data_IF_122054573369
#
_entry.id   IF_122054573369
#
_cell.length_a   1.000
_cell.length_b   1.000
_cell.length_c   1.000
_cell.angle_alpha   90.00
_cell.angle_beta   90.00
_cell.angle_gamma   90.00
#
_symmetry.space_group_name_H-M   'P 1'
#
loop_
_entity.id
_entity.type
_entity.pdbx_description
1 polymer ?
#
# COMPACT_ATOMS: atom_id res chain seq x y z
N UNK A 1 -35.10 -16.76 14.67
CA UNK A 1 -34.24 -15.32 14.63
C UNK A 1 -32.71 -15.13 15.33
N UNK A 2 -32.66 -15.57 16.34
CA UNK A 2 -31.46 -15.97 17.45
C UNK A 2 -30.27 -16.65 16.73
N UNK A 3 -30.55 -17.73 15.99
CA UNK A 3 -29.45 -18.03 15.43
C UNK A 3 -29.11 -17.84 13.98
N UNK A 4 -30.15 -17.05 13.43
CA UNK A 4 -29.76 -15.86 12.23
C UNK A 4 -29.18 -14.81 12.23
N UNK A 5 -29.15 -13.85 13.47
CA UNK A 5 -28.31 -13.01 14.51
C UNK A 5 -26.96 -13.53 14.47
N UNK A 6 -26.79 -14.63 15.17
CA UNK A 6 -25.43 -15.51 15.48
C UNK A 6 -24.53 -15.49 14.46
N UNK A 7 -25.48 -15.86 12.90
CA UNK A 7 -24.54 -15.56 11.57
C UNK A 7 -24.34 -14.73 11.59
N UNK A 8 -24.80 -13.61 11.52
CA UNK A 8 -24.57 -12.29 10.34
C UNK A 8 -23.74 -11.57 11.80
N UNK A 9 -23.14 -12.32 12.95
CA UNK A 9 -22.28 -11.69 13.75
C UNK A 9 -20.76 -12.32 13.58
N UNK A 10 -20.81 -13.86 13.22
CA UNK A 10 -19.39 -14.37 12.45
C UNK A 10 -19.14 -13.94 11.12
N UNK A 11 -19.92 -13.50 10.39
CA UNK A 11 -20.05 -12.96 8.86
C UNK A 11 -19.47 -11.10 9.20
N UNK A 12 -19.96 -10.81 10.52
CA UNK A 12 -19.35 -9.34 10.37
C UNK A 12 -18.02 -9.47 11.23
N UNK A 13 -17.77 -10.51 11.91
CA UNK A 13 -16.44 -10.31 12.57
C UNK A 13 -15.28 -10.68 11.35
N UNK A 14 -15.60 -11.09 10.27
CA UNK A 14 -14.73 -11.67 9.16
C UNK A 14 -14.52 -10.68 8.09
N UNK A 15 -15.08 -9.37 8.18
CA UNK A 15 -15.44 -8.20 7.23
C UNK A 15 -14.92 -6.76 8.05
N UNK A 16 -14.16 -7.00 9.21
CA UNK A 16 -13.48 -5.99 9.83
C UNK A 16 -12.12 -5.56 9.30
N UNK A 17 -11.60 -4.90 8.78
CA UNK A 17 -10.32 -4.14 8.70
C UNK A 17 -9.52 -4.66 9.94
N UNK A 18 -8.08 -4.62 9.66
CA UNK A 18 -7.21 -5.06 10.81
C UNK A 18 -5.73 -3.70 10.34
N UNK A 19 -5.69 -3.55 8.81
CA UNK A 19 -5.11 -1.87 8.94
C UNK A 19 -6.00 -1.25 7.86
N UNK A 20 -5.32 -0.41 7.69
CA UNK A 20 -6.05 1.07 6.30
C UNK A 20 -5.11 1.98 6.58
N UNK A 21 -5.67 2.53 5.70
CA UNK A 21 -4.14 3.86 5.28
C UNK A 21 -4.72 5.22 4.88
N UNK A 22 -4.41 6.18 4.86
CA UNK A 22 -5.06 7.89 4.28
C UNK A 22 -4.31 8.37 3.93
N UNK A 23 -3.90 8.53 2.78
CA UNK A 23 -3.49 9.88 1.61
C UNK A 23 -3.65 10.74 1.87
N UNK A 24 -3.22 11.95 2.22
CA UNK A 24 -3.76 13.43 2.90
C UNK A 24 -3.63 14.38 1.73
N UNK A 25 -4.24 15.90 1.46
CA UNK A 25 -3.88 16.29 0.82
C UNK A 25 -2.46 16.69 0.67
N UNK A 26 -1.59 16.65 1.43
CA UNK A 26 0.08 17.08 1.12
C UNK A 26 0.33 15.77 0.65
N UNK A 27 0.11 14.88 0.57
CA UNK A 27 0.40 13.67 0.17
C UNK A 27 0.13 13.77 -1.37
N UNK A 28 -1.22 13.87 -1.75
CA UNK A 28 -1.27 14.01 -3.29
C UNK A 28 -0.70 15.36 -3.88
N UNK A 29 -0.58 16.80 -3.31
CA UNK A 29 0.25 17.67 -4.03
C UNK A 29 1.61 17.00 -3.93
N UNK A 30 1.83 16.00 -3.20
CA UNK A 30 3.70 15.54 -3.42
C UNK A 30 3.51 14.71 -4.67
N UNK A 31 2.60 13.90 -5.08
CA UNK A 31 2.71 12.87 -5.62
C UNK A 31 2.19 13.95 -7.23
N UNK A 32 2.03 14.62 -7.10
CA UNK A 32 1.75 15.56 -8.32
C UNK A 32 2.88 16.33 -8.43
N UNK A 33 3.11 17.24 -7.44
CA UNK A 33 4.74 17.52 -8.13
C UNK A 33 5.51 16.57 -8.84
N UNK A 34 5.57 15.22 -7.73
CA UNK A 34 6.69 14.44 -8.63
C UNK A 34 6.42 13.87 -9.81
N UNK A 35 4.78 13.34 -10.58
CA UNK A 35 4.43 13.23 -11.61
C UNK A 35 4.62 13.57 -13.01
N UNK A 36 4.76 15.20 -12.84
CA UNK A 36 5.31 16.55 -13.47
C UNK A 36 5.98 15.59 -14.80
N UNK A 37 7.00 15.35 -14.52
CA UNK A 37 8.37 15.34 -15.31
C UNK A 37 7.46 13.61 -16.41
N UNK A 38 6.67 12.74 -15.73
CA UNK A 38 6.04 11.63 -16.37
C UNK A 38 4.89 12.42 -17.24
N UNK A 39 4.22 13.15 -16.56
CA UNK A 39 3.31 14.31 -17.26
C UNK A 39 3.95 14.23 -18.91
N UNK A 40 4.93 15.31 -18.83
CA UNK A 40 5.63 15.95 -19.68
C UNK A 40 6.05 14.97 -21.02
N UNK A 41 6.79 13.54 -20.58
CA UNK A 41 7.36 12.68 -21.19
C UNK A 41 5.96 11.96 -22.37
N UNK A 42 5.09 11.74 -21.56
CA UNK A 42 3.95 10.76 -22.37
C UNK A 42 3.05 12.47 -23.22
N UNK A 43 2.74 13.07 -22.95
CA UNK A 43 2.20 14.37 -23.84
C UNK A 43 2.91 14.67 -24.98
N UNK A 44 4.76 14.79 -24.44
CA UNK A 44 5.31 15.68 -25.74
C UNK A 44 5.30 14.00 -26.38
N UNK A 45 5.41 12.75 -26.37
CA UNK A 45 5.77 11.60 -26.97
C UNK A 45 4.37 11.75 -28.09
N UNK A 46 3.24 11.84 -27.50
CA UNK A 46 1.61 11.61 -28.27
C UNK A 46 1.98 13.11 -29.21
N UNK A 47 2.17 14.19 -28.91
CA UNK A 47 1.25 15.63 -29.21
C UNK A 47 2.53 16.05 -30.52
N UNK A 48 4.05 14.84 -30.23
CA UNK A 48 5.19 15.73 -31.33
C UNK A 48 5.33 14.66 -32.29
N UNK A 49 4.44 13.10 -32.17
CA UNK A 49 4.35 12.43 -33.01
C UNK A 49 4.03 13.05 -34.44
N UNK A 50 4.39 12.75 -35.42
CA UNK A 50 4.02 13.00 -37.28
C UNK A 50 2.88 12.41 -37.04
N UNK A 51 2.10 13.52 -37.94
CA UNK A 51 0.62 12.83 -37.87
C UNK A 51 1.09 11.98 -39.16
N UNK A 52 0.11 9.90 -38.89
CA UNK A 52 0.31 9.48 -40.06
C UNK A 52 -0.29 9.94 -41.28
N UNK A 53 0.36 9.74 -42.38
CA UNK A 53 -0.30 10.03 -43.72
C UNK A 53 -1.21 9.32 -44.26
N UNK A 54 -2.48 10.08 -44.21
CA UNK A 54 -3.46 9.26 -45.01
C UNK A 54 -3.42 8.83 -46.43
N UNK A 55 -2.87 7.35 -46.11
CA UNK A 55 -2.95 6.53 -47.38
C UNK A 55 -4.22 6.78 -48.67
N UNK A 56 -4.72 7.69 -48.41
CA UNK A 56 -5.33 8.28 -49.52
C UNK A 56 -5.13 9.15 -50.41
N UNK A 57 -4.43 8.40 -51.75
CA UNK A 57 -3.95 8.17 -53.31
C UNK A 57 -4.71 10.09 -53.70
N UNK A 58 -4.17 11.27 -52.74
CA UNK A 58 -4.81 12.69 -53.40
C UNK A 58 -5.37 13.56 -52.30
N UNK A 59 -5.23 13.79 -51.05
CA UNK A 59 -4.84 14.65 -50.18
C UNK A 59 -3.72 15.90 -50.10
N UNK A 60 -3.77 17.00 -49.79
CA UNK A 60 -2.70 17.77 -49.62
C UNK A 60 -1.88 17.90 -48.79
N UNK A 61 -0.47 17.95 -49.71
CA UNK A 61 0.45 18.05 -48.22
C UNK A 61 0.07 18.76 -46.99
N UNK A 62 0.68 17.59 -45.69
CA UNK A 62 0.00 18.63 -44.64
C UNK A 62 1.14 19.61 -44.45
N UNK A 63 0.06 21.04 -44.73
CA UNK A 63 0.89 22.63 -43.86
C UNK A 63 0.26 22.01 -42.44
N UNK A 64 0.74 22.27 -41.53
CA UNK A 64 2.13 22.87 -41.53
C UNK A 64 2.76 23.38 -40.10
N UNK A 65 1.85 23.23 -38.92
CA UNK A 65 2.29 23.81 -37.91
C UNK A 65 2.69 22.49 -36.96
N UNK A 66 4.10 22.53 -36.38
CA UNK A 66 4.62 21.65 -35.54
C UNK A 66 5.00 22.10 -34.18
N UNK A 67 4.22 21.32 -33.06
CA UNK A 67 4.36 21.12 -32.04
C UNK A 67 5.72 20.92 -31.54
N UNK A 68 6.87 21.64 -31.51
CA UNK A 68 7.93 21.84 -31.55
C UNK A 68 8.91 22.07 -29.90
N UNK A 69 7.80 22.13 -28.91
CA UNK A 69 7.79 21.96 -27.57
C UNK A 69 6.75 21.83 -26.70
N UNK A 70 6.48 21.26 -25.56
CA UNK A 70 6.00 21.03 -24.52
C UNK A 70 6.02 20.65 -23.46
N UNK A 71 5.56 21.65 -22.69
CA UNK A 71 5.92 22.06 -21.18
C UNK A 71 5.43 21.40 -19.78
N UNK A 72 5.26 21.02 -19.24
CA UNK A 72 4.01 21.18 -18.29
C UNK A 72 4.63 22.00 -16.89
N UNK A 73 3.89 22.96 -17.81
CA UNK A 73 4.14 24.80 -16.32
C UNK A 73 3.06 24.02 -14.98
N UNK A 74 2.07 23.40 -14.98
CA UNK A 74 1.49 22.73 -13.77
C UNK A 74 0.70 21.37 -13.83
N UNK A 75 0.42 20.93 -12.52
CA UNK A 75 0.08 19.72 -12.73
C UNK A 75 -0.29 19.50 -11.38
N UNK A 76 -1.97 19.66 -11.09
CA UNK A 76 -2.62 19.08 -9.43
C UNK A 76 -3.60 18.55 -9.99
N UNK A 77 -3.64 17.56 -8.11
CA UNK A 77 -4.85 16.09 -8.05
C UNK A 77 -5.26 17.34 -6.82
N UNK A 78 -6.62 17.31 -6.84
CA UNK A 78 -7.44 17.85 -6.12
C UNK A 78 -8.74 17.06 -5.34
N UNK A 79 -8.74 16.84 -4.27
CA UNK A 79 -9.88 16.01 -3.49
C UNK A 79 -11.34 16.50 -3.94
N UNK A 80 -12.55 15.79 -4.52
CA UNK A 80 -13.86 15.77 -4.68
C UNK A 80 -14.59 14.92 -3.89
N UNK A 81 -14.95 15.28 -2.12
CA UNK A 81 -15.81 14.34 -1.41
C UNK A 81 -16.81 13.52 -2.70
N UNK A 82 -16.56 12.36 -1.66
CA UNK A 82 -17.47 11.25 -1.83
C UNK A 82 -17.45 10.76 -3.61
N UNK A 83 -17.06 11.49 -4.26
CA UNK A 83 -16.44 11.36 -6.07
C UNK A 83 -15.00 10.93 -6.59
N UNK A 84 -14.37 11.06 -5.99
CA UNK A 84 -12.71 10.77 -6.44
C UNK A 84 -12.01 12.14 -6.45
N UNK A 85 -11.31 12.10 -7.68
CA UNK A 85 -10.13 13.44 -7.78
C UNK A 85 -10.22 14.20 -9.10
N UNK A 86 -10.31 15.37 -8.82
CA UNK A 86 -9.71 15.66 -9.99
C UNK A 86 -8.02 16.13 -10.29
N UNK A 87 -7.97 15.91 -11.38
CA UNK A 87 -6.69 15.95 -12.09
C UNK A 87 -6.72 17.47 -12.73
N UNK A 88 -5.80 18.53 -12.56
CA UNK A 88 -5.93 19.67 -13.92
C UNK A 88 -4.15 19.63 -14.07
N UNK A 89 -3.98 19.59 -15.60
CA UNK A 89 -2.50 19.66 -16.40
C UNK A 89 -2.64 20.94 -16.70
N UNK A 90 -2.11 22.00 -16.52
CA UNK A 90 -1.75 22.94 -17.59
C UNK A 90 -0.25 22.86 -18.76
N UNK A 91 -0.38 23.14 -19.81
CA UNK A 91 1.00 22.91 -20.59
C UNK A 91 0.89 24.04 -21.31
N UNK A 92 2.49 24.70 -21.48
CA UNK A 92 3.19 25.25 -22.56
C UNK A 92 3.21 24.53 -23.67
N UNK A 93 2.35 24.90 -24.62
CA UNK A 93 3.10 24.47 -26.49
C UNK A 93 3.58 25.69 -27.32
N UNK A 94 4.84 25.20 -27.73
CA UNK A 94 5.48 26.11 -28.73
C UNK A 94 5.41 25.18 -29.93
N UNK A 95 3.88 25.94 -31.57
CA UNK A 95 3.70 25.28 -31.48
C UNK A 95 4.87 26.27 -33.14
N UNK A 96 5.08 26.02 -34.08
CA UNK A 96 5.80 26.97 -35.51
C UNK A 96 5.17 26.42 -36.38
N UNK A 97 4.33 27.66 -37.19
CA UNK A 97 3.36 27.41 -38.63
C UNK A 97 4.64 28.02 -39.03
N UNK A 98 4.85 27.11 -39.98
CA UNK A 98 5.86 27.29 -41.84
C UNK A 98 4.67 28.77 -42.60
N UNK A 99 5.26 29.66 -42.65
CA UNK A 99 6.53 30.35 -42.30
C UNK A 99 6.86 31.06 -41.30
N UNK A 100 6.45 31.51 -40.18
CA UNK A 100 6.45 32.45 -39.03
C UNK A 100 6.87 32.03 -38.02
N UNK A 101 6.71 33.22 -37.50
CA UNK A 101 7.28 32.86 -35.95
C UNK A 101 6.08 32.40 -34.79
N UNK A 102 7.33 30.91 -33.43
CA UNK A 102 7.06 30.18 -32.88
C UNK A 102 6.14 31.02 -32.30
N UNK A 103 4.99 30.91 -32.03
CA UNK A 103 3.37 30.94 -30.83
C UNK A 103 3.49 30.20 -29.71
N UNK A 104 3.48 30.24 -28.91
CA UNK A 104 2.85 29.50 -27.37
C UNK A 104 1.66 29.40 -27.41
N UNK A 105 0.99 28.75 -27.01
CA UNK A 105 -0.69 28.50 -26.98
C UNK A 105 -0.46 27.68 -25.50
N UNK A 106 -1.20 27.64 -24.24
CA UNK A 106 -2.00 26.99 -23.36
C UNK A 106 -2.52 26.22 -23.14
N UNK A 107 -2.44 24.66 -23.03
CA UNK A 107 -3.64 23.95 -22.88
C UNK A 107 -3.54 23.50 -21.68
N UNK A 108 -4.93 23.48 -21.15
CA UNK A 108 -5.52 23.06 -20.31
C UNK A 108 -6.09 22.04 -19.75
N UNK A 109 -5.45 20.99 -19.50
CA UNK A 109 -6.36 19.61 -19.29
C UNK A 109 -7.01 19.72 -18.10
N UNK A 110 -8.26 19.43 -17.59
CA UNK A 110 -9.20 18.69 -16.20
C UNK A 110 -9.43 17.21 -16.91
N UNK A 111 -9.51 16.38 -16.05
CA UNK A 111 -9.66 15.34 -15.88
C UNK A 111 -10.41 14.84 -14.15
N UNK A 112 -11.84 14.29 -14.21
CA UNK A 112 -11.77 13.27 -13.18
C UNK A 112 -11.70 12.02 -12.75
N UNK A 113 -11.38 11.68 -11.83
CA UNK A 113 -10.73 10.13 -11.59
C UNK A 113 -10.88 9.84 -10.29
N UNK A 114 -11.71 8.56 -10.36
CA UNK A 114 -12.16 7.51 -9.32
C UNK A 114 -11.55 6.66 -9.53
N UNK A 115 -11.52 5.87 -8.12
CA UNK A 115 -11.25 4.20 -7.86
C UNK A 115 -12.15 3.29 -7.78
N UNK A 116 -12.17 2.10 -8.91
CA UNK A 116 -13.25 1.58 -8.48
C UNK A 116 -12.48 0.32 -7.82
N UNK A 117 -13.03 -0.49 -7.67
CA UNK A 117 -12.62 -2.28 -7.30
C UNK A 117 -13.33 -3.16 -7.68
N UNK A 118 -12.51 -3.99 -8.26
CA UNK A 118 -12.85 -5.26 -9.59
C UNK A 118 -13.74 -5.90 -8.76
N UNK A 119 -14.10 -7.35 -9.57
CA UNK A 119 -14.42 -8.72 -8.81
C UNK A 119 -13.39 -9.27 -8.16
N UNK A 120 -12.51 -9.46 -8.50
CA UNK A 120 -11.10 -9.49 -8.21
C UNK A 120 -10.80 -9.04 -6.80
N UNK A 121 -11.01 -8.08 -6.42
CA UNK A 121 -11.15 -7.21 -5.31
C UNK A 121 -9.76 -6.36 -5.37
N UNK A 122 -9.29 -6.29 -6.87
CA UNK A 122 -7.97 -5.21 -7.10
C UNK A 122 -8.77 -4.11 -7.33
N UNK A 123 -7.64 -2.83 -7.15
CA UNK A 123 -8.14 -1.19 -6.87
C UNK A 123 -7.62 -0.87 -8.17
N UNK A 124 -8.55 0.09 -9.13
CA UNK A 124 -8.08 0.28 -10.70
C UNK A 124 -8.56 1.63 -10.56
N UNK A 125 -8.03 2.57 -10.78
CA UNK A 125 -7.94 4.38 -11.51
C UNK A 125 -8.58 4.23 -12.16
N UNK A 126 -9.75 4.83 -12.58
CA UNK A 126 -10.32 4.92 -13.55
C UNK A 126 -10.48 6.72 -14.19
N UNK A 127 -10.33 7.09 -15.29
CA UNK A 127 -10.15 8.06 -16.05
C UNK A 127 -12.25 8.10 -15.95
N UNK A 128 -12.74 9.51 -15.65
CA UNK A 128 -13.85 9.97 -16.16
C UNK A 128 -14.47 11.27 -17.24
N UNK A 129 -15.00 11.98 -16.80
CA UNK A 129 -15.30 13.11 -17.89
C UNK A 129 -13.34 13.95 -17.81
N UNK A 130 -12.95 13.54 -19.52
CA UNK A 130 -11.92 14.61 -19.45
C UNK A 130 -12.05 15.87 -20.49
N UNK A 131 -11.60 16.89 -20.45
CA UNK A 131 -12.09 18.06 -21.07
C UNK A 131 -10.58 18.65 -21.38
N UNK A 132 -10.04 18.66 -22.96
CA UNK A 132 -8.79 19.82 -22.77
C UNK A 132 -9.71 20.94 -23.24
N UNK A 133 -8.76 22.32 -22.92
CA UNK A 133 -9.52 23.80 -23.64
C UNK A 133 -7.55 24.17 -24.48
N UNK A 134 -7.62 24.83 -25.07
CA UNK A 134 -6.42 25.62 -25.96
C UNK A 134 -6.51 27.26 -25.91
N UNK A 135 -5.88 27.36 -24.74
CA UNK A 135 -5.54 29.31 -25.49
C UNK A 135 -4.25 29.89 -25.95
N UNK A 136 -4.50 30.84 -26.61
CA UNK A 136 -3.37 31.78 -26.80
C UNK A 136 -3.07 32.64 -25.71
N UNK A 137 -1.50 32.53 -25.70
CA UNK A 137 -1.60 32.81 -24.30
C UNK A 137 -0.61 34.89 -24.89
N UNK A 138 -1.32 34.98 -25.85
CA UNK A 138 -1.04 36.37 -26.28
C UNK A 138 -2.13 37.48 -26.35
N UNK A 139 -3.41 37.23 -25.96
CA UNK A 139 -4.75 37.42 -26.32
C UNK A 139 -5.07 38.75 -24.84
N UNK A 140 -3.84 39.66 -24.05
CA UNK A 140 -4.02 40.69 -23.75
C UNK A 140 -3.67 42.12 -23.72
N UNK A 141 -4.10 42.57 -25.37
CA UNK A 141 -3.79 44.27 -25.35
C UNK A 141 -4.87 44.54 -26.12
N UNK A 142 -5.93 45.32 -25.91
CA UNK A 142 -7.43 45.42 -26.35
C UNK A 142 -7.18 46.47 -27.54
N UNK A 143 -8.02 46.09 -28.73
CA UNK A 143 -8.46 47.15 -29.80
C UNK A 143 -9.87 46.80 -30.44
N UNK A 144 -10.67 47.01 -30.35
CA UNK A 144 -11.94 45.99 -31.15
C UNK A 144 -11.70 46.15 -32.76
N UNK A 145 -11.84 45.26 -32.96
CA UNK A 145 -11.55 44.76 -34.52
C UNK A 145 -12.29 43.70 -34.88
N UNK A 146 -13.42 43.58 -35.33
CA UNK A 146 -14.80 43.31 -36.53
C UNK A 146 -14.16 42.68 -37.04
N UNK A 147 -13.29 41.06 -36.87
CA UNK A 147 -13.30 40.57 -38.13
C UNK A 147 -13.53 38.88 -37.65
N UNK A 148 -14.72 38.19 -38.54
CA UNK A 148 -15.43 36.97 -38.52
C UNK A 148 -14.48 35.86 -38.26
N UNK A 149 -15.25 34.80 -37.23
CA UNK A 149 -14.90 33.29 -37.14
C UNK A 149 -14.41 32.59 -38.48
N UNK A 150 -13.60 31.87 -37.43
CA UNK A 150 -13.49 30.26 -38.14
C UNK A 150 -12.48 30.06 -39.48
N UNK A 151 -11.72 29.57 -39.00
CA UNK A 151 -10.47 29.11 -40.15
C UNK A 151 -8.83 28.41 -39.26
N UNK A 152 -9.31 28.31 -37.75
CA UNK A 152 -8.15 27.58 -37.52
C UNK A 152 -8.46 26.32 -36.07
N UNK A 153 -9.56 25.47 -36.30
CA UNK A 153 -10.09 24.64 -35.38
C UNK A 153 -9.66 23.41 -35.58
N UNK A 154 -8.96 23.08 -36.21
CA UNK A 154 -8.84 21.62 -36.86
C UNK A 154 -7.32 20.85 -36.46
N UNK A 155 -6.74 21.47 -35.62
CA UNK A 155 -5.16 21.55 -35.56
C UNK A 155 -4.63 20.55 -34.43
N UNK A 156 -5.26 20.51 -33.73
CA UNK A 156 -5.08 19.61 -32.19
C UNK A 156 -6.38 18.89 -32.04
N UNK A 157 -6.35 17.73 -32.43
CA UNK A 157 -7.51 16.42 -31.91
C UNK A 157 -7.54 16.93 -30.04
N UNK A 158 -8.64 17.53 -29.61
CA UNK A 158 -8.48 17.67 -28.56
C UNK A 158 -9.21 16.31 -27.81
N UNK A 159 -10.30 15.69 -28.43
CA UNK A 159 -10.51 14.29 -27.97
C UNK A 159 -9.47 13.54 -27.87
N UNK A 160 -8.73 13.89 -28.82
CA UNK A 160 -7.39 13.04 -28.86
C UNK A 160 -6.15 13.12 -27.59
N UNK A 161 -5.91 14.02 -27.03
CA UNK A 161 -5.57 14.60 -25.73
C UNK A 161 -6.38 13.63 -24.56
N UNK A 162 -7.59 13.74 -24.64
CA UNK A 162 -7.83 12.77 -23.81
C UNK A 162 -7.76 11.74 -23.44
N UNK A 163 -7.89 11.03 -24.72
CA UNK A 163 -7.48 9.21 -24.61
C UNK A 163 -5.58 9.30 -23.97
N UNK A 164 -4.89 10.15 -24.76
CA UNK A 164 -3.59 10.30 -23.64
C UNK A 164 -3.58 10.36 -22.24
N UNK A 165 -4.19 11.44 -22.07
CA UNK A 165 -3.76 11.75 -20.37
C UNK A 165 -5.01 10.05 -19.61
N UNK A 166 -5.54 9.02 -20.70
CA UNK A 166 -5.48 7.78 -19.77
C UNK A 166 -4.43 7.05 -19.41
N UNK A 167 -3.76 7.09 -20.71
CA UNK A 167 -1.95 6.29 -20.49
C UNK A 167 -1.44 7.05 -19.38
N UNK A 168 -1.49 7.99 -18.62
CA UNK A 168 -1.02 9.24 -17.62
C UNK A 168 -1.11 7.70 -16.70
N UNK A 169 -2.11 7.14 -16.26
CA UNK A 169 -3.14 5.79 -15.37
C UNK A 169 -2.38 4.80 -15.43
N UNK A 170 -1.64 4.18 -16.54
CA UNK A 170 -1.23 3.02 -16.51
C UNK A 170 -0.17 2.60 -15.68
N UNK A 171 0.81 3.65 -14.80
CA UNK A 171 1.60 3.31 -14.27
C UNK A 171 0.76 3.06 -12.94
N UNK A 172 0.34 4.10 -12.58
CA UNK A 172 -0.25 4.08 -10.88
C UNK A 172 -1.08 2.88 -10.89
N UNK A 173 -1.87 2.52 -12.46
CA UNK A 173 -2.58 1.34 -12.47
C UNK A 173 -2.09 -0.09 -11.96
N UNK A 174 -0.59 0.04 -12.59
CA UNK A 174 0.16 -1.56 -12.50
C UNK A 174 0.63 -1.28 -10.76
N UNK A 175 0.70 -0.58 -10.17
CA UNK A 175 1.31 0.01 -9.11
C UNK A 175 0.15 -0.45 -8.08
N UNK A 176 -1.07 0.06 -8.34
CA UNK A 176 -2.30 -0.49 -7.71
C UNK A 176 -2.38 -1.74 -7.36
N UNK A 177 -1.89 -2.70 -8.87
CA UNK A 177 -2.61 -4.03 -8.72
C UNK A 177 -1.44 -4.51 -8.19
N UNK A 178 -0.15 -4.20 -7.68
CA UNK A 178 0.43 -5.04 -6.85
C UNK A 178 0.31 -4.67 -5.27
N UNK A 179 -0.38 -4.00 -4.68
CA UNK A 179 -1.43 -3.55 -3.34
C UNK A 179 -1.37 -5.46 -3.06
N UNK A 180 -2.29 -5.66 -4.06
CA UNK A 180 -2.91 -7.27 -3.68
C UNK A 180 -1.80 -8.54 -3.48
N UNK A 181 -0.49 -8.44 -4.23
CA UNK A 181 0.48 -8.97 -3.99
C UNK A 181 0.75 -9.62 -2.47
N UNK A 182 1.72 -11.50 -3.00
CA UNK A 182 2.12 -11.87 -1.72
C UNK A 182 3.34 -11.07 -1.38
N UNK A 183 3.73 -10.52 0.28
CA UNK A 183 4.66 -10.32 0.57
C UNK A 183 5.60 -10.48 1.03
N UNK A 184 6.70 -11.04 1.16
CA UNK A 184 7.78 -12.26 2.08
C UNK A 184 7.61 -11.37 3.63
N UNK A 185 7.21 -12.06 4.80
CA UNK A 185 7.69 -11.69 6.20
C UNK A 185 9.25 -12.67 6.59
N UNK A 186 8.93 -14.14 6.07
CA UNK A 186 9.88 -14.92 6.21
C UNK A 186 10.54 -15.58 4.96
N UNK A 187 11.48 -16.90 4.94
CA UNK A 187 11.48 -17.49 3.81
C UNK A 187 9.97 -18.40 3.58
N UNK A 188 9.50 -19.00 4.85
CA UNK A 188 7.98 -19.50 4.65
C UNK A 188 7.05 -18.55 5.32
N UNK A 189 6.97 -17.65 5.62
CA UNK A 189 5.71 -16.76 5.55
C UNK A 189 5.62 -15.44 4.74
N UNK A 190 4.15 -15.11 4.23
CA UNK A 190 4.19 -14.06 3.44
C UNK A 190 2.66 -13.62 3.86
N UNK A 191 2.82 -12.48 3.44
CA UNK A 191 1.47 -11.29 3.75
C UNK A 191 1.02 -11.05 2.63
N UNK A 192 -0.53 -10.98 2.86
CA UNK A 192 -1.19 -10.42 1.55
C UNK A 192 -2.44 -9.41 2.15
N UNK A 193 -2.73 -7.73 1.44
CA UNK A 193 -3.32 -6.96 1.85
C UNK A 193 -4.41 -6.91 1.29
N UNK A 194 -5.60 -7.28 1.47
CA UNK A 194 -6.69 -7.29 0.51
C UNK A 194 -7.77 -5.98 0.96
N UNK A 195 -8.49 -4.78 -0.20
CA UNK A 195 -8.90 -3.87 -0.40
C UNK A 195 -10.47 -4.78 0.12
N UNK A 196 -10.80 -4.18 1.06
CA UNK A 196 -12.15 -4.06 1.41
C UNK A 196 -13.53 -3.58 0.60
N UNK A 197 -13.11 -2.77 0.34
CA UNK A 197 -13.91 -1.42 -0.57
C UNK A 197 -13.20 -0.59 -1.51
N UNK A 198 -14.13 -0.04 -2.28
CA UNK A 198 -13.05 1.00 -2.93
C UNK A 198 -12.89 2.59 -1.80
N UNK A 199 -11.75 3.18 -2.01
CA UNK A 199 -11.41 4.27 -1.43
C UNK A 199 -12.56 4.98 -1.13
N UNK A 200 -12.25 5.75 -0.10
CA UNK A 200 -12.96 6.62 0.85
C UNK A 200 -12.80 7.80 0.31
N UNK A 201 -13.21 9.15 -0.30
CA UNK A 201 -12.70 10.30 -0.85
C UNK A 201 -13.57 11.07 0.65
N UNK A 202 -12.73 12.25 0.98
CA UNK A 202 -13.09 12.98 2.24
C UNK A 202 -12.37 14.47 2.53
N UNK A 203 -12.55 15.17 3.14
CA UNK A 203 -11.91 16.18 3.19
C UNK A 203 -10.46 15.91 3.73
N UNK A 204 -10.49 14.80 4.67
CA UNK A 204 -9.37 14.54 5.19
C UNK A 204 -8.20 13.72 4.32
N UNK A 205 -8.77 13.17 3.11
CA UNK A 205 -8.16 12.45 2.20
C UNK A 205 -8.43 11.38 1.36
N UNK A 206 -7.76 10.23 0.75
CA UNK A 206 -8.16 9.47 0.37
C UNK A 206 -8.05 7.98 1.65
N UNK A 207 -8.69 7.47 2.14
CA UNK A 207 -8.78 6.66 2.84
C UNK A 207 -9.24 5.28 2.28
N UNK A 208 -8.50 3.86 2.83
CA UNK A 208 -8.44 2.58 2.07
C UNK A 208 -8.36 1.60 3.28
N UNK A 209 -9.42 0.93 3.08
CA UNK A 209 -9.43 -0.08 4.00
C UNK A 209 -9.27 -1.54 3.84
N UNK A 210 -7.70 -2.11 4.68
CA UNK A 210 -7.55 -3.17 3.95
C UNK A 210 -7.71 -4.38 5.11
N UNK A 211 -7.53 -5.58 4.36
CA UNK A 211 -7.43 -6.53 5.25
C UNK A 211 -6.62 -7.65 5.15
N UNK A 212 -5.47 -8.26 6.24
CA UNK A 212 -4.27 -9.16 5.85
C UNK A 212 -4.66 -10.43 6.26
N UNK A 213 -3.95 -11.34 5.06
CA UNK A 213 -4.36 -12.79 4.98
C UNK A 213 -2.96 -13.27 4.69
N UNK A 214 -2.12 -14.18 5.77
CA UNK A 214 -1.03 -14.79 6.09
C UNK A 214 -1.04 -16.17 5.66
N UNK A 215 -0.12 -16.16 4.58
CA UNK A 215 0.33 -18.01 4.06
C UNK A 215 1.38 -18.25 4.73
N UNK A 216 1.60 -19.29 5.36
CA UNK A 216 2.54 -20.18 5.55
C UNK A 216 2.90 -21.27 4.75
N UNK A 217 3.97 -21.41 3.95
CA UNK A 217 4.42 -22.48 3.38
C UNK A 217 3.15 -22.40 1.97
N UNK A 218 2.82 -21.29 1.52
CA UNK A 218 1.88 -20.92 0.24
C UNK A 218 0.55 -21.15 0.83
N UNK A 219 0.15 -21.44 1.93
CA UNK A 219 -1.34 -22.01 2.24
C UNK A 219 -1.39 -20.92 3.42
N UNK A 220 -3.17 -20.52 3.07
CA UNK A 220 -3.35 -19.77 3.98
C UNK A 220 -3.67 -20.20 5.04
N UNK A 221 -3.36 -19.27 6.30
CA UNK A 221 -3.83 -19.76 7.73
C UNK A 221 -4.90 -19.55 8.37
N UNK A 222 -6.36 -19.88 9.01
CA UNK A 222 -6.45 -19.43 9.77
C UNK A 222 -6.45 -18.89 11.14
N UNK A 223 -6.60 -17.51 10.98
CA UNK A 223 -6.15 -16.19 11.99
C UNK A 223 -7.35 -16.43 13.23
N UNK A 224 -6.63 -15.62 14.32
CA UNK A 224 -7.55 -15.22 15.53
C UNK A 224 -8.82 -14.31 14.86
N UNK A 225 -10.01 -14.70 15.22
CA UNK A 225 -11.21 -13.43 15.36
C UNK A 225 -11.09 -12.21 16.02
N UNK A 226 -10.98 -10.88 16.13
CA UNK A 226 -10.84 -9.81 16.78
C UNK A 226 -12.69 -10.14 16.98
N UNK A 227 -12.98 -9.48 18.62
CA UNK A 227 -14.08 -9.24 18.74
C UNK A 227 -14.36 -7.78 18.68
N UNK A 228 -13.14 -7.11 18.70
CA UNK A 228 -13.50 -5.50 18.56
C UNK A 228 -13.06 -5.10 16.95
N UNK A 229 -13.73 -4.20 16.56
CA UNK A 229 -14.35 -3.51 14.89
C UNK A 229 -12.60 -2.69 15.20
N UNK A 230 -12.27 -2.78 13.82
CA UNK A 230 -11.07 -1.87 13.89
C UNK A 230 -11.74 -0.50 13.23
N UNK A 231 -11.11 1.02 13.50
CA UNK A 231 -11.45 2.31 12.47
C UNK A 231 -10.06 2.81 12.86
N UNK A 232 -10.38 3.28 11.03
CA UNK A 232 -9.11 3.89 11.28
C UNK A 232 -9.00 5.27 12.19
N UNK A 233 -7.68 5.46 12.87
CA UNK A 233 -7.86 6.91 13.89
C UNK A 233 -8.10 8.51 12.59
N UNK A 234 -8.91 9.36 13.51
CA UNK A 234 -8.97 10.28 12.70
C UNK A 234 -7.39 10.77 12.59
N UNK A 235 -6.91 11.51 11.18
CA UNK A 235 -5.55 12.33 11.43
C UNK A 235 -5.61 13.27 12.81
N UNK A 236 -5.04 13.83 13.01
CA UNK A 236 -4.64 15.34 13.35
C UNK A 236 -4.77 16.42 12.54
N UNK A 237 -5.23 17.36 12.26
CA UNK A 237 -5.91 18.22 11.33
C UNK A 237 -4.51 18.65 10.76
N UNK A 238 -3.75 18.85 11.94
CA UNK A 238 -2.39 19.79 11.45
C UNK A 238 -1.02 18.89 11.30
N UNK A 239 -1.39 17.52 10.72
CA UNK A 239 -0.50 16.67 10.65
C UNK A 239 0.19 16.70 9.60
N UNK A 240 2.21 17.11 9.21
CA UNK A 240 2.77 17.02 7.82
C UNK A 240 2.38 15.70 6.86
N UNK A 241 2.28 14.88 7.81
CA UNK A 241 2.02 13.52 7.30
C UNK A 241 1.35 13.56 5.69
N UNK A 242 2.43 12.97 4.63
CA UNK A 242 1.59 12.51 3.29
C UNK A 242 1.01 11.16 3.43
N UNK A 243 1.23 10.31 4.09
CA UNK A 243 0.24 9.53 4.34
C UNK A 243 0.47 8.83 6.11
N UNK A 244 -0.69 8.29 6.56
CA UNK A 244 -0.89 8.18 7.55
C UNK A 244 -1.44 6.35 7.46
N UNK A 245 -0.56 5.50 8.28
CA UNK A 245 -0.77 4.30 8.39
C UNK A 245 -1.16 3.69 9.56
N UNK A 246 -2.31 2.79 9.67
CA UNK A 246 -3.02 2.19 10.97
C UNK A 246 -2.95 0.63 11.01
N UNK A 247 -2.54 0.17 11.79
CA UNK A 247 -2.23 -1.28 11.94
C UNK A 247 -3.02 -1.68 13.41
N UNK A 248 -4.23 -2.93 13.43
CA UNK A 248 -5.15 -2.90 14.72
C UNK A 248 -3.97 -4.37 15.68
N UNK A 249 -4.56 -4.37 17.11
CA UNK A 249 -4.02 -5.44 17.35
C UNK A 249 -4.21 -6.89 16.77
N UNK A 250 -5.25 -6.98 16.26
CA UNK A 250 -5.55 -8.18 15.62
C UNK A 250 -4.22 -8.51 14.50
N UNK A 251 -4.36 -7.29 13.59
CA UNK A 251 -3.18 -7.58 12.24
C UNK A 251 -2.17 -7.87 13.16
N UNK A 252 -1.34 -7.07 14.37
CA UNK A 252 -0.21 -8.22 15.18
C UNK A 252 -0.14 -9.30 15.86
N UNK A 253 -1.22 -9.45 16.27
CA UNK A 253 -1.71 -10.93 16.87
C UNK A 253 -1.68 -12.03 15.91
N UNK A 254 -1.92 -11.39 14.49
CA UNK A 254 -2.43 -12.85 13.51
C UNK A 254 -0.66 -12.50 13.16
N UNK A 255 0.34 -11.83 13.06
CA UNK A 255 1.68 -11.89 11.88
C UNK A 255 2.19 -12.92 13.46
N UNK A 256 2.18 -12.48 14.75
CA UNK A 256 3.20 -13.41 15.95
C UNK A 256 2.40 -15.17 15.73
N UNK A 257 1.32 -15.00 15.72
CA UNK A 257 0.47 -16.56 14.95
C UNK A 257 1.11 -16.78 13.89
N UNK A 258 1.40 -16.15 12.55
CA UNK A 258 1.40 -17.17 11.67
C UNK A 258 2.95 -17.27 11.41
N UNK A 259 4.20 -16.02 12.31
CA UNK A 259 5.53 -16.72 12.83
C UNK A 259 5.36 -18.08 13.56
N UNK A 260 4.28 -18.23 14.53
CA UNK A 260 4.34 -19.17 15.47
C UNK A 260 4.32 -20.32 14.59
N UNK A 261 3.66 -20.36 13.65
CA UNK A 261 2.63 -21.55 12.73
C UNK A 261 4.21 -21.66 11.48
N UNK A 262 4.70 -20.72 11.41
CA UNK A 262 6.11 -20.91 10.33
C UNK A 262 7.16 -21.79 10.93
N UNK A 263 7.06 -21.61 12.34
CA UNK A 263 7.92 -22.33 13.02
C UNK A 263 9.19 -21.37 13.18
N UNK A 264 9.13 -19.69 13.26
CA UNK A 264 10.09 -18.88 13.25
C UNK A 264 10.27 -18.60 14.83
N UNK A 265 9.75 -19.20 15.64
CA UNK A 265 10.40 -19.17 17.15
C UNK A 265 10.39 -20.69 17.38
N UNK A 266 10.84 -21.65 17.19
CA UNK A 266 11.51 -23.09 17.14
C UNK A 266 12.83 -22.93 17.91
N UNK A 267 13.08 -22.74 19.10
CA UNK A 267 14.43 -22.58 19.86
C UNK A 267 14.82 -24.17 20.32
N UNK A 268 15.95 -24.56 20.10
CA UNK A 268 17.07 -25.39 20.94
C UNK A 268 17.51 -24.14 21.18
N UNK A 269 17.73 -24.50 23.24
CA UNK A 269 18.48 -23.41 23.93
C UNK A 269 19.73 -24.56 24.38
N UNK A 270 21.04 -24.26 24.11
CA UNK A 270 21.72 -25.48 24.77
C UNK A 270 22.14 -24.45 26.37
N UNK A 271 22.61 -25.44 27.27
CA UNK A 271 22.56 -25.46 28.52
C UNK A 271 24.13 -25.23 28.94
N UNK A 272 24.71 -24.41 29.72
CA UNK A 272 25.70 -24.87 30.21
C UNK A 272 25.67 -25.93 31.77
N UNK A 273 24.45 -26.50 32.13
CA UNK A 273 24.23 -27.49 32.79
C UNK A 273 24.54 -28.65 31.76
N UNK A 274 24.63 -29.53 33.39
CA UNK A 274 24.50 -31.08 32.82
C UNK A 274 23.76 -31.90 33.47
N UNK A 275 22.82 -33.02 33.46
CA UNK A 275 22.18 -33.83 34.36
C UNK A 275 23.04 -34.08 35.66
N UNK A 276 24.13 -34.30 36.00
CA UNK A 276 25.00 -34.32 37.13
C UNK A 276 24.88 -32.95 38.60
N UNK A 277 24.97 -31.94 37.70
CA UNK A 277 24.41 -30.68 37.83
C UNK A 277 22.98 -30.48 38.51
N UNK A 278 21.99 -30.72 37.48
CA UNK A 278 20.72 -30.34 37.88
C UNK A 278 20.64 -31.89 39.52
N UNK A 279 21.20 -33.22 39.41
CA UNK A 279 20.88 -34.05 39.84
C UNK A 279 21.18 -33.40 41.53
N UNK A 280 21.96 -32.33 41.35
CA UNK A 280 22.42 -31.91 42.67
C UNK A 280 21.13 -31.07 43.81
N UNK A 281 20.47 -30.58 43.01
CA UNK A 281 19.24 -29.71 43.12
C UNK A 281 17.91 -31.09 43.25
N UNK A 282 17.50 -31.90 42.18
CA UNK A 282 16.66 -32.56 41.87
C UNK A 282 17.78 -34.09 41.77
N UNK A 283 17.33 -34.79 43.67
CA UNK A 283 17.58 -35.77 43.65
C UNK A 283 17.14 -37.44 42.44
N UNK A 284 16.09 -37.04 41.49
CA UNK A 284 15.12 -37.99 41.04
C UNK A 284 16.08 -37.90 40.00
N UNK A 285 16.81 -37.46 39.61
CA UNK A 285 17.49 -37.28 38.60
C UNK A 285 18.32 -38.01 38.31
N UNK A 286 19.55 -38.20 39.56
CA UNK A 286 20.60 -39.28 39.25
C UNK A 286 19.94 -40.81 39.17
N UNK A 287 18.86 -41.29 39.51
CA UNK A 287 18.25 -42.53 38.68
C UNK A 287 17.81 -42.55 37.66
N UNK A 288 17.83 -41.61 36.68
CA UNK A 288 17.54 -41.61 35.25
C UNK A 288 18.56 -41.13 34.63
N UNK A 289 19.26 -40.88 34.71
CA UNK A 289 20.73 -40.83 33.55
C UNK A 289 21.96 -41.00 34.46
N UNK A 290 22.36 -42.34 34.23
CA UNK A 290 23.95 -42.79 34.71
C UNK A 290 25.22 -41.97 34.77
N UNK A 291 25.01 -41.01 33.22
CA UNK A 291 26.29 -40.82 32.82
C UNK A 291 25.77 -39.04 32.70
N UNK A 292 26.94 -38.41 32.82
CA UNK A 292 26.68 -36.49 32.97
C UNK A 292 26.66 -36.33 31.78
N UNK A 293 25.43 -35.83 31.56
CA UNK A 293 24.83 -35.57 29.59
C UNK A 293 24.40 -34.33 30.02
N UNK A 294 25.15 -33.28 28.38
CA UNK A 294 24.41 -32.11 28.57
C UNK A 294 23.07 -31.72 28.41
N UNK A 295 22.37 -30.66 29.37
CA UNK A 295 21.27 -30.53 29.05
C UNK A 295 20.74 -29.17 28.01
N UNK A 296 19.49 -29.27 27.51
CA UNK A 296 18.92 -28.59 26.28
C UNK A 296 17.66 -27.90 26.81
N UNK A 297 17.54 -27.12 26.54
CA UNK A 297 16.26 -26.56 26.60
C UNK A 297 15.45 -26.04 25.34
N UNK A 298 14.33 -26.59 25.42
CA UNK A 298 13.16 -26.30 24.24
C UNK A 298 12.17 -25.89 24.18
N UNK A 299 11.94 -24.80 23.99
CA UNK A 299 10.40 -23.52 24.46
C UNK A 299 9.50 -24.08 23.05
N UNK A 300 8.57 -24.24 23.50
CA UNK A 300 7.06 -24.97 22.84
C UNK A 300 6.18 -23.93 22.80
N UNK A 301 5.45 -23.10 22.18
CA UNK A 301 4.61 -22.59 22.16
C UNK A 301 2.98 -23.61 22.88
N UNK A 302 2.70 -22.93 24.04
CA UNK A 302 1.38 -23.97 24.71
C UNK A 302 0.31 -23.33 23.84
N UNK A 303 0.09 -21.94 23.34
CA UNK A 303 -0.88 -21.12 22.70
C UNK A 303 -0.66 -20.03 22.16
N UNK A 304 -1.05 -19.96 21.22
CA UNK A 304 -1.24 -18.74 19.82
C UNK A 304 -0.59 -17.04 20.89
N UNK A 305 0.34 -16.56 19.94
CA UNK A 305 0.38 -15.59 20.92
C UNK A 305 -0.30 -13.98 20.61
N UNK A 306 -0.41 -13.30 21.96
CA UNK A 306 -1.59 -11.95 21.58
C UNK A 306 -0.56 -10.77 21.65
N UNK A 307 -1.03 -10.21 20.96
CA UNK A 307 -0.12 -8.54 20.96
C UNK A 307 -1.52 -7.81 22.54
N UNK A 308 -1.12 -6.47 22.26
CA UNK A 308 -1.52 -5.58 23.27
C UNK A 308 -1.55 -4.32 23.13
N UNK A 309 -2.23 -3.77 22.58
CA UNK A 309 -1.74 -2.11 22.10
C UNK A 309 -2.53 -1.26 22.89
N UNK A 310 -1.80 -0.49 23.96
CA UNK A 310 -1.86 0.70 24.55
C UNK A 310 -1.77 1.98 24.12
N UNK A 311 -2.29 3.00 24.47
CA UNK A 311 -1.38 4.25 24.33
C UNK A 311 0.45 4.23 24.52
N UNK A 312 1.22 4.59 24.07
CA UNK A 312 2.68 4.21 23.81
C UNK A 312 3.00 3.44 24.62
N UNK A 313 2.33 2.11 24.53
CA UNK A 313 2.80 0.68 24.67
C UNK A 313 2.52 -0.15 24.06
N UNK A 314 3.19 -1.05 23.75
CA UNK A 314 2.73 -2.25 22.75
C UNK A 314 3.37 -3.40 23.64
N UNK A 315 2.72 -4.63 23.44
CA UNK A 315 3.30 -5.92 24.29
C UNK A 315 3.10 -7.13 23.57
N UNK A 316 3.37 -8.16 23.28
CA UNK A 316 3.77 -9.32 23.14
C UNK A 316 3.51 -10.42 24.35
N UNK A 317 2.23 -11.07 24.08
CA UNK A 317 2.30 -12.06 25.42
C UNK A 317 2.17 -13.45 24.54
N UNK A 318 3.27 -13.90 25.34
CA UNK A 318 3.79 -15.32 25.19
C UNK A 318 3.39 -16.25 25.94
N UNK A 319 2.96 -17.40 25.30
CA UNK A 319 2.36 -18.94 26.34
C UNK A 319 3.13 -20.14 26.06
N UNK A 320 4.38 -19.99 26.86
CA UNK A 320 5.43 -20.87 26.72
C UNK A 320 5.26 -22.14 27.34
N UNK A 321 5.61 -23.14 26.67
CA UNK A 321 5.90 -24.45 27.73
C UNK A 321 7.64 -24.96 27.33
N UNK A 322 8.37 -24.64 28.11
CA UNK A 322 10.04 -25.01 28.56
C UNK A 322 10.14 -26.58 28.56
N UNK A 323 10.86 -27.28 27.58
CA UNK A 323 10.63 -28.91 27.99
C UNK A 323 12.74 -28.61 28.18
N UNK A 324 13.19 -29.38 29.52
CA UNK A 324 13.98 -29.31 29.78
C UNK A 324 14.56 -30.62 29.56
N UNK A 325 15.58 -31.52 28.55
CA UNK A 325 15.87 -32.32 28.73
C UNK A 325 17.65 -32.94 28.57
N UNK A 326 17.45 -33.94 27.94
CA UNK A 326 19.30 -34.35 27.64
C UNK A 326 19.36 -33.82 26.26
N UNK A 327 20.23 -32.92 25.90
CA UNK A 327 21.04 -33.35 24.47
C UNK A 327 21.11 -34.27 23.65
N UNK A 328 20.67 -35.34 23.73
CA UNK A 328 20.97 -36.38 22.69
C UNK A 328 19.71 -36.42 21.44
N UNK A 329 19.58 -36.66 20.42
CA UNK A 329 19.39 -37.16 19.16
C UNK A 329 18.06 -36.69 18.97
N UNK A 330 17.52 -37.66 20.04
CA UNK A 330 15.82 -38.09 20.67
C UNK A 330 15.37 -37.12 21.52
N UNK A 331 16.16 -36.43 22.01
CA UNK A 331 15.52 -34.80 23.05
C UNK A 331 14.57 -35.85 24.40
N UNK A 332 14.93 -36.11 24.98
CA UNK A 332 14.45 -36.78 26.44
C UNK A 332 13.84 -35.95 27.65
N UNK A 333 12.89 -34.77 27.22
CA UNK A 333 12.29 -33.82 28.44
C UNK A 333 12.27 -34.59 30.03
N UNK A 334 12.77 -34.25 30.70
CA UNK A 334 12.72 -34.36 32.38
C UNK A 334 12.04 -33.80 32.91
N UNK A 335 11.89 -32.54 32.50
CA UNK A 335 11.22 -31.51 33.32
C UNK A 335 10.58 -30.58 32.17
N UNK A 336 9.10 -30.48 32.63
CA UNK A 336 8.59 -29.34 31.78
C UNK A 336 7.83 -28.23 32.55
N UNK A 337 8.11 -26.97 32.17
CA UNK A 337 7.79 -26.01 33.11
C UNK A 337 6.75 -24.97 32.12
N UNK A 338 5.70 -24.13 32.07
CA UNK A 338 5.02 -23.48 31.91
C UNK A 338 5.41 -22.20 32.15
N UNK A 339 5.65 -21.69 31.30
CA UNK A 339 6.20 -20.00 31.10
C UNK A 339 5.12 -19.14 30.55
N UNK A 340 4.74 -18.47 31.43
CA UNK A 340 3.75 -16.51 30.84
C UNK A 340 5.05 -15.59 30.75
N UNK A 341 5.14 -15.12 30.10
CA UNK A 341 5.91 -13.91 29.93
C UNK A 341 5.07 -12.67 28.82
N UNK A 342 5.58 -11.13 29.20
CA UNK A 342 5.61 -10.47 28.19
C UNK A 342 6.56 -9.75 27.78
N UNK A 343 6.83 -9.53 26.02
CA UNK A 343 8.03 -8.78 25.68
C UNK A 343 7.31 -7.00 25.40
N UNK A 344 8.45 -6.05 25.47
CA UNK A 344 7.64 -5.11 25.18
C UNK A 344 7.92 -4.52 23.87
N UNK A 345 6.96 -4.23 22.65
CA UNK A 345 7.61 -4.16 21.18
C UNK A 345 8.07 -2.87 21.15
N UNK A 346 8.97 -2.28 20.33
CA UNK A 346 9.19 -1.53 19.83
C UNK A 346 8.92 -1.41 18.40
N UNK A 347 8.08 -0.54 17.93
CA UNK A 347 8.06 -0.84 16.20
C UNK A 347 8.69 0.38 15.95
N UNK A 348 8.93 0.54 14.58
CA UNK A 348 9.74 1.40 13.36
C UNK A 348 9.57 1.55 12.20
N UNK A 349 10.31 2.56 11.57
CA UNK A 349 10.10 2.15 9.88
C UNK A 349 11.57 2.54 9.27
N UNK A 350 12.25 1.80 8.28
CA UNK A 350 13.28 1.47 7.45
C UNK A 350 13.12 1.20 6.02
N UNK A 351 13.54 2.55 5.56
CA UNK A 351 13.58 1.50 3.66
C UNK A 351 11.89 1.18 3.54
N UNK A 352 11.00 1.84 4.03
CA UNK A 352 9.72 1.20 3.60
C UNK A 352 9.34 0.26 4.23
N UNK A 353 9.81 -0.78 5.83
CA UNK A 353 9.63 -1.56 6.11
C UNK A 353 9.05 -1.38 7.59
N UNK A 354 8.26 -2.02 8.12
CA UNK A 354 8.16 -2.08 9.51
C UNK A 354 8.89 -2.78 9.67
N UNK A 355 9.84 -2.00 11.21
CA UNK A 355 10.69 -2.99 11.92
C UNK A 355 10.02 -3.22 13.45
N UNK A 356 10.06 -4.34 14.04
CA UNK A 356 9.71 -5.27 14.96
C UNK A 356 10.75 -5.61 16.04
N UNK A 357 10.97 -4.89 17.12
CA UNK A 357 11.90 -5.90 18.13
C UNK A 357 11.59 -5.80 18.79
N UNK A 358 11.65 -6.79 19.81
CA UNK A 358 11.15 -7.16 21.40
C UNK A 358 12.29 -6.54 21.88
N UNK A 359 11.94 -6.19 23.20
CA UNK A 359 12.77 -5.26 23.92
C UNK A 359 12.54 -6.05 25.64
N UNK A 360 13.35 -6.41 26.36
CA UNK A 360 13.24 -6.99 28.08
C UNK A 360 11.91 -5.54 28.44
N UNK A 361 10.81 -6.11 29.52
CA UNK A 361 9.81 -5.73 30.25
C UNK A 361 10.61 -4.99 31.60
N UNK A 362 11.65 -4.22 31.77
CA UNK A 362 12.00 -3.74 33.21
C UNK A 362 11.00 -4.48 34.42
#
# INVERSE_FOLDING_TARGET
LSVLLSLLVAVQATRSPDCAGILTPAGLSYIAEVSKAQAEAVLRQDLMAPAVPDLFLGSPKPSGNQINSVTVAELSLSLIPDAGLRLSIDVDLGITPAPSTTKVMRLSILADLHVEMSPEGNLELVTSPCKATLEDAQSTEGVESKSSSSDADDEINVDKICLEVSKLLLLPNEELMSLTAQLPVTPSCQVQYLPLAAPVFSKQGIALSLRTTFHVAGIPIPLPVSPVPFSMPVPASSSPAHLTLAFSERFYTSLFSALEIAGAFNMTIPSPLTTATVAQKITQMSSLFQDDLPVTLQAVFRSSPRVVLEEGKAALKLFLTVHVGEGSPTFQSFLSINVDMAAGLLLSVADTRMMISAAEIE
#
